data_IF_027067267671
#
_entry.id   IF_027067267671
#
_cell.length_a   1.000
_cell.length_b   1.000
_cell.length_c   1.000
_cell.angle_alpha   90.00
_cell.angle_beta   90.00
_cell.angle_gamma   90.00
#
_symmetry.space_group_name_H-M   'P 1'
#
loop_
_entity.id
_entity.type
_entity.pdbx_description
1 polymer ?
#
# COMPACT_ATOMS: atom_id res chain seq x y z
N UNK A 1 -19.68 1.11 -3.66
CA UNK A 1 -19.17 0.10 -4.15
C UNK A 1 -18.18 -0.39 -3.19
N UNK A 2 -18.19 -1.67 -3.71
CA UNK A 2 -17.11 -2.39 -2.59
C UNK A 2 -15.59 -2.34 -3.03
N UNK A 3 -14.63 -2.41 -2.22
CA UNK A 3 -12.97 -2.71 -3.12
C UNK A 3 -13.07 -4.17 -2.28
N UNK A 4 -12.41 -5.09 -3.50
CA UNK A 4 -12.00 -6.75 -3.22
C UNK A 4 -10.61 -6.70 -3.45
N UNK A 5 -9.96 -7.60 -2.57
CA UNK A 5 -8.58 -8.24 -2.62
C UNK A 5 -8.69 -9.23 -3.90
N UNK A 6 -6.97 -9.58 -3.98
CA UNK A 6 -7.04 -10.69 -4.60
C UNK A 6 -7.19 -11.72 -3.80
N UNK A 7 -7.32 -12.72 -4.24
CA UNK A 7 -7.64 -14.18 -3.86
C UNK A 7 -6.19 -14.17 -2.30
N UNK A 8 -6.04 -14.25 -0.98
CA UNK A 8 -5.92 -15.07 -0.10
C UNK A 8 -5.69 -16.27 0.44
N UNK A 9 -5.18 -17.60 -0.55
CA UNK A 9 -5.54 -19.28 0.17
C UNK A 9 -6.74 -19.21 -0.63
N UNK A 10 -7.95 -19.44 0.45
CA UNK A 10 -9.36 -19.61 0.21
C UNK A 10 -10.19 -18.83 0.39
N UNK A 11 -9.93 -17.54 0.62
CA UNK A 11 -10.21 -16.00 1.20
C UNK A 11 -10.19 -15.05 0.20
N UNK A 12 -11.06 -14.19 0.03
CA UNK A 12 -11.37 -12.70 -0.41
C UNK A 12 -11.78 -12.48 0.46
N UNK A 13 -10.83 -10.59 1.08
CA UNK A 13 -11.27 -9.73 1.76
C UNK A 13 -11.91 -8.89 0.91
N UNK A 14 -12.93 -7.80 1.75
CA UNK A 14 -13.33 -6.90 0.63
C UNK A 14 -13.68 -5.63 2.32
N UNK A 15 -13.77 -4.27 1.37
CA UNK A 15 -14.41 -3.49 2.52
C UNK A 15 -16.13 -3.12 1.62
N UNK A 16 -16.74 -3.36 2.91
CA UNK A 16 -18.25 -2.93 2.52
C UNK A 16 -18.49 -1.53 3.06
N UNK A 17 -18.92 -0.63 2.19
CA UNK A 17 -19.04 0.96 2.78
C UNK A 17 -20.34 0.88 3.84
N UNK A 18 -20.04 1.32 6.13
CA UNK A 18 -20.84 1.12 6.47
C UNK A 18 -21.55 2.62 6.71
N UNK A 19 -20.75 3.74 6.56
CA UNK A 19 -21.37 5.24 6.59
C UNK A 19 -20.98 5.77 5.51
N UNK A 20 -21.06 7.14 6.15
CA UNK A 20 -20.07 8.00 5.16
C UNK A 20 -18.70 7.66 4.96
N UNK A 21 -18.15 7.77 6.12
CA UNK A 21 -17.00 7.43 6.32
C UNK A 21 -16.51 6.10 6.58
N UNK A 22 -16.73 5.24 6.82
CA UNK A 22 -16.22 4.08 7.43
C UNK A 22 -16.49 2.97 6.66
N UNK A 23 -15.83 1.80 6.62
CA UNK A 23 -16.45 0.66 6.06
C UNK A 23 -16.64 -0.68 7.25
N UNK A 24 -16.68 -1.46 6.44
CA UNK A 24 -16.15 -2.87 7.51
C UNK A 24 -15.87 -3.60 6.07
N UNK A 25 -14.75 -4.31 7.13
CA UNK A 25 -13.88 -5.15 6.71
C UNK A 25 -14.31 -6.69 6.82
N UNK A 26 -14.76 -7.54 5.69
CA UNK A 26 -15.66 -8.83 5.56
C UNK A 26 -13.79 -9.77 5.19
N UNK A 27 -14.32 -10.83 5.68
CA UNK A 27 -13.37 -12.25 5.13
C UNK A 27 -14.51 -13.16 4.62
N UNK A 28 -14.24 -13.40 3.16
CA UNK A 28 -15.24 -14.18 3.07
C UNK A 28 -14.41 -15.24 2.08
N UNK A 29 -14.92 -16.83 2.69
CA UNK A 29 -14.58 -18.32 2.34
C UNK A 29 -14.88 -18.64 1.19
N UNK A 30 -13.86 -18.53 0.09
CA UNK A 30 -14.28 -18.99 -1.63
C UNK A 30 -14.98 -20.31 -1.25
N UNK A 31 -14.70 -21.21 -1.08
CA UNK A 31 -14.90 -22.69 -1.06
C UNK A 31 -16.32 -22.76 0.16
N UNK A 32 -16.91 -22.43 0.90
CA UNK A 32 -18.38 -22.50 1.81
C UNK A 32 -19.12 -21.21 1.72
N UNK A 33 -18.68 -20.20 0.91
CA UNK A 33 -19.64 -19.03 0.87
C UNK A 33 -19.88 -18.14 2.66
N UNK A 34 -18.81 -18.57 3.27
CA UNK A 34 -19.35 -17.66 4.36
C UNK A 34 -18.52 -16.78 4.31
N UNK A 35 -19.03 -15.99 5.66
CA UNK A 35 -18.65 -14.58 5.55
C UNK A 35 -18.24 -14.00 7.28
N UNK A 36 -17.69 -13.19 7.24
CA UNK A 36 -16.85 -13.18 8.73
C UNK A 36 -16.55 -11.65 9.19
N UNK A 37 -17.04 -10.96 9.53
CA UNK A 37 -16.75 -9.61 9.71
C UNK A 37 -15.44 -9.33 10.79
N UNK A 38 -14.85 -9.05 10.26
CA UNK A 38 -13.45 -8.35 11.00
C UNK A 38 -13.13 -6.84 11.80
N UNK A 39 -13.38 -6.06 10.99
CA UNK A 39 -13.50 -4.90 11.70
C UNK A 39 -14.66 -3.86 11.06
N UNK A 40 -15.24 -3.16 11.85
CA UNK A 40 -16.65 -2.31 11.14
C UNK A 40 -16.13 -1.10 11.85
N UNK A 41 -15.15 -0.26 11.59
CA UNK A 41 -14.76 1.42 12.22
C UNK A 41 -13.26 1.62 10.76
N UNK A 42 -13.30 0.90 9.96
CA UNK A 42 -11.96 1.44 8.77
C UNK A 42 -12.62 2.30 8.24
N UNK A 43 -11.54 3.15 7.87
CA UNK A 43 -11.97 4.50 7.06
C UNK A 43 -11.82 4.19 5.48
N UNK A 44 -12.84 4.56 5.05
CA UNK A 44 -13.57 4.77 3.74
C UNK A 44 -14.12 5.66 3.65
N UNK A 45 -13.93 6.45 2.46
CA UNK A 45 -14.61 7.58 1.50
C UNK A 45 -15.20 7.46 -0.06
N UNK A 46 -14.74 6.20 -0.29
CA UNK A 46 -15.13 6.20 -1.72
C UNK A 46 -14.51 4.99 -1.96
N UNK A 47 -14.95 4.10 -3.43
CA UNK A 47 -14.30 3.11 -3.91
C UNK A 47 -13.16 3.67 -4.76
N UNK A 48 -13.18 4.65 -5.24
CA UNK A 48 -11.88 5.46 -5.90
C UNK A 48 -10.70 5.77 -5.39
N UNK A 49 -11.08 5.91 -4.05
CA UNK A 49 -10.11 6.16 -2.80
C UNK A 49 -9.51 5.43 -1.76
N UNK A 50 -10.09 4.09 -2.20
CA UNK A 50 -9.71 3.13 -1.18
C UNK A 50 -9.17 2.03 -1.74
N UNK A 51 -8.06 1.47 -1.23
CA UNK A 51 -7.56 0.46 -1.95
C UNK A 51 -7.16 -1.24 -0.87
N UNK A 52 -7.46 -2.33 -0.94
CA UNK A 52 -6.77 -3.41 -0.53
C UNK A 52 -5.30 -3.42 -0.99
N UNK A 53 -4.13 -3.24 -0.48
CA UNK A 53 -2.94 -3.16 -0.99
C UNK A 53 -2.55 -4.52 -1.34
N UNK A 54 -2.48 -5.27 -0.12
CA UNK A 54 -1.75 -6.46 0.31
C UNK A 54 -2.04 -7.39 0.90
N UNK A 55 -1.82 -8.66 0.75
CA UNK A 55 -2.41 -9.79 1.99
C UNK A 55 -1.13 -10.61 2.56
N UNK A 56 -0.60 -9.58 3.92
CA UNK A 56 0.78 -10.46 4.20
C UNK A 56 0.65 -10.90 5.50
N UNK A 57 1.50 -11.78 6.11
CA UNK A 57 1.64 -11.55 7.37
C UNK A 57 0.58 -11.84 8.01
N UNK A 58 -0.29 -12.30 8.03
CA UNK A 58 -1.89 -12.67 8.39
C UNK A 58 -2.80 -11.54 8.57
N UNK A 59 -2.55 -10.40 7.76
CA UNK A 59 -2.77 -8.79 7.84
C UNK A 59 -3.11 -8.61 6.75
N UNK A 60 -4.44 -7.86 6.41
CA UNK A 60 -4.64 -7.30 4.99
C UNK A 60 -4.19 -5.36 5.27
N UNK A 61 -3.53 -5.16 4.29
CA UNK A 61 -3.30 -3.78 4.43
C UNK A 61 -3.84 -2.62 3.39
N UNK A 62 -4.61 -1.27 4.31
CA UNK A 62 -5.29 -0.90 3.27
C UNK A 62 -4.80 0.43 3.44
N UNK A 63 -4.90 0.86 2.43
CA UNK A 63 -4.69 2.42 2.10
C UNK A 63 -6.34 3.49 1.84
N UNK A 64 -6.61 4.24 2.50
CA UNK A 64 -8.15 5.40 1.76
C UNK A 64 -7.00 6.69 2.18
N UNK A 65 -8.19 7.57 1.28
CA UNK A 65 -8.07 8.84 1.29
C UNK A 65 -9.27 9.24 1.43
N UNK A 66 -9.65 10.59 2.10
CA UNK A 66 -10.46 11.70 2.24
C UNK A 66 -10.37 12.66 1.11
N UNK A 67 -10.67 12.24 -0.29
CA UNK A 67 -10.59 13.86 -1.43
C UNK A 67 -12.37 14.51 -1.25
N UNK A 68 -12.59 14.44 -0.17
CA UNK A 68 -14.16 15.00 -0.22
C UNK A 68 -14.41 16.69 -0.32
N UNK A 69 -13.44 17.20 0.56
CA UNK A 69 -12.88 18.69 0.03
C UNK A 69 -12.58 19.36 -0.94
N UNK A 70 -11.82 18.56 -2.42
CA UNK A 70 -11.64 18.98 -3.17
C UNK A 70 -10.65 19.51 -3.55
N UNK A 71 -9.58 19.81 -2.54
CA UNK A 71 -8.88 20.77 -2.18
C UNK A 71 -7.36 19.33 -2.12
N UNK A 72 -6.37 19.45 -2.83
CA UNK A 72 -5.33 18.44 -2.68
C UNK A 72 -4.62 18.95 -1.53
N UNK A 73 -4.31 19.98 -1.13
CA UNK A 73 -3.80 20.72 0.37
C UNK A 73 -4.04 19.74 1.20
N UNK A 74 -5.44 19.23 1.46
CA UNK A 74 -6.62 18.64 2.72
C UNK A 74 -6.71 17.43 2.42
N UNK A 75 -6.49 16.46 1.63
CA UNK A 75 -6.22 15.02 1.52
C UNK A 75 -6.01 14.52 2.44
N UNK A 76 -6.77 14.00 3.33
CA UNK A 76 -6.23 13.04 4.36
C UNK A 76 -5.86 11.98 4.20
N UNK A 77 -5.14 10.93 4.85
CA UNK A 77 -4.54 9.60 3.78
C UNK A 77 -4.81 8.88 4.83
N UNK A 78 -4.80 7.84 4.86
CA UNK A 78 -5.00 6.44 5.87
C UNK A 78 -4.09 5.06 5.10
N UNK A 79 -2.91 4.92 6.52
CA UNK A 79 -2.56 3.76 5.86
C UNK A 79 -2.74 3.00 6.94
N UNK A 80 -3.41 1.42 7.13
CA UNK A 80 -3.48 0.73 7.97
C UNK A 80 -3.67 -0.66 8.07
N UNK A 81 -3.36 -1.72 8.70
CA UNK A 81 -3.58 -3.25 8.91
C UNK A 81 -3.90 -3.64 9.53
N UNK A 82 -5.33 -4.54 8.50
CA UNK A 82 -6.37 -5.38 10.20
C UNK A 82 -5.83 -7.19 9.77
N UNK A 83 -5.84 -7.30 11.37
CA UNK A 83 -5.60 -8.76 11.56
C UNK A 83 -6.76 -9.89 11.30
N UNK A 84 -6.25 -10.54 10.28
CA UNK A 84 -6.87 -11.60 9.81
C UNK A 84 -8.29 -12.50 10.20
N UNK A 85 -7.61 -12.61 11.89
CA UNK A 85 -8.03 -13.68 13.06
C UNK A 85 -8.98 -13.03 13.63
N UNK A 86 -7.91 -11.47 14.19
CA UNK A 86 -8.63 -10.66 15.39
C UNK A 86 -9.56 -9.83 14.99
N UNK A 87 -9.46 -9.06 13.73
CA UNK A 87 -9.79 -7.92 13.56
C UNK A 87 -9.30 -6.71 13.77
N UNK A 88 -8.29 -6.84 14.51
CA UNK A 88 -7.38 -5.52 15.09
C UNK A 88 -7.05 -4.72 14.08
N UNK A 89 -7.09 -3.34 13.99
CA UNK A 89 -6.43 -2.69 13.04
C UNK A 89 -5.67 -1.70 13.70
N UNK A 90 -4.55 -1.80 13.02
CA UNK A 90 -3.24 -1.26 13.25
C UNK A 90 -2.59 0.01 12.56
N UNK A 91 -2.79 1.52 12.72
CA UNK A 91 -2.23 2.41 11.91
C UNK A 91 -0.72 2.12 11.35
N UNK A 92 -0.41 2.18 10.05
CA UNK A 92 1.01 2.36 9.67
C UNK A 92 1.64 3.56 9.36
N UNK A 93 2.50 3.91 10.12
CA UNK A 93 3.19 5.81 9.93
C UNK A 93 3.98 5.67 9.27
N UNK A 94 4.68 4.57 8.69
CA UNK A 94 5.85 4.66 7.44
C UNK A 94 5.09 5.45 6.00
N UNK A 95 6.07 6.67 6.10
CA UNK A 95 6.07 7.90 4.64
C UNK A 95 7.11 7.87 4.33
N UNK A 96 7.30 8.40 3.15
CA UNK A 96 8.58 9.08 2.68
C UNK A 96 7.91 10.10 1.55
N UNK A 97 8.96 11.43 1.56
CA UNK A 97 8.46 12.39 1.01
C UNK A 97 8.50 12.01 -0.99
N UNK A 98 7.52 13.15 -1.37
CA UNK A 98 6.97 12.76 -2.96
C UNK A 98 6.73 14.00 -3.04
N UNK A 99 7.87 14.84 -3.14
CA UNK A 99 7.82 16.15 -3.50
C UNK A 99 7.45 17.56 -2.39
N UNK A 100 6.20 18.20 -2.56
CA UNK A 100 5.88 18.78 -1.24
C UNK A 100 4.46 17.73 -0.35
N UNK A 101 4.44 16.45 -0.97
CA UNK A 101 3.66 15.68 0.01
C UNK A 101 4.45 14.39 0.47
N UNK A 102 3.91 13.63 1.04
CA UNK A 102 4.33 12.46 1.49
C UNK A 102 3.39 11.46 1.59
N UNK A 103 4.12 10.23 0.84
CA UNK A 103 3.12 8.83 0.33
C UNK A 103 3.85 7.44 1.76
N UNK A 104 3.03 6.56 1.42
CA UNK A 104 3.34 5.18 2.07
C UNK A 104 4.18 4.59 1.49
N UNK A 105 4.62 3.95 3.07
CA UNK A 105 5.47 3.11 2.38
C UNK A 105 4.81 1.71 2.16
N UNK A 106 4.57 1.45 0.82
CA UNK A 106 4.11 -0.10 0.28
C UNK A 106 5.09 -1.34 0.08
N UNK A 107 4.67 -2.44 0.86
CA UNK A 107 5.45 -3.17 0.41
C UNK A 107 5.49 -3.88 -1.44
N UNK A 108 6.49 -4.12 -1.50
CA UNK A 108 7.03 -5.03 -2.98
C UNK A 108 7.12 -6.07 -2.93
N UNK A 109 8.06 -6.95 -1.83
CA UNK A 109 7.73 -8.00 -2.00
C UNK A 109 8.07 -8.51 -0.33
N UNK A 110 8.10 -9.97 -0.02
CA UNK A 110 8.28 -10.94 1.23
C UNK A 110 9.50 -11.29 0.73
N UNK A 111 10.69 -11.25 1.94
CA UNK A 111 11.67 -11.61 2.06
C UNK A 111 11.78 -12.56 3.43
N UNK A 112 11.11 -13.15 3.83
CA UNK A 112 11.62 -13.52 4.79
C UNK A 112 10.94 -12.92 6.16
N UNK A 113 11.92 -12.62 7.12
CA UNK A 113 12.21 -12.05 8.25
C UNK A 113 12.47 -10.12 7.70
N UNK A 114 12.34 -10.24 6.51
CA UNK A 114 12.29 -8.54 5.49
C UNK A 114 11.12 -8.44 4.40
N UNK A 115 10.76 -6.96 4.40
CA UNK A 115 10.22 -6.45 3.13
C UNK A 115 10.88 -6.06 2.77
N UNK A 116 10.78 -6.77 1.19
CA UNK A 116 11.30 -5.01 -0.09
C UNK A 116 10.23 -4.36 0.37
N UNK A 117 10.48 -2.87 0.55
CA UNK A 117 9.25 -2.09 0.36
C UNK A 117 9.74 -1.10 -0.70
N UNK A 118 8.77 -0.04 -0.79
CA UNK A 118 9.02 1.25 -1.83
C UNK A 118 9.09 2.44 -0.59
N UNK A 119 9.98 2.81 -0.34
CA UNK A 119 11.19 3.96 0.53
C UNK A 119 11.33 5.09 0.24
N UNK A 120 10.70 5.44 -1.80
CA UNK A 120 11.23 6.88 -1.94
C UNK A 120 11.26 6.68 -2.92
N UNK A 121 11.82 7.83 -3.96
CA UNK A 121 11.86 8.36 -5.12
C UNK A 121 13.29 8.07 -5.51
N UNK A 122 13.89 7.72 -6.33
CA UNK A 122 15.21 8.16 -7.29
C UNK A 122 15.01 8.45 -8.37
N UNK A 123 16.18 9.44 -8.83
CA UNK A 123 15.75 10.17 -10.31
C UNK A 123 17.24 9.58 -11.17
N UNK A 124 16.86 8.52 -12.27
CA UNK A 124 17.64 8.16 -13.03
C UNK A 124 18.01 8.80 -14.51
N UNK A 125 19.15 8.87 -15.19
CA UNK A 125 19.04 9.28 -16.16
C UNK A 125 18.66 7.78 -17.30
N UNK A 126 17.25 8.53 -18.51
CA UNK A 126 17.26 8.06 -18.94
C UNK A 126 17.00 8.45 -20.67
N UNK A 127 17.44 7.74 -21.87
CA UNK A 127 17.07 7.51 -22.91
C UNK A 127 15.51 7.90 -23.58
N UNK A 128 14.89 8.34 -24.12
CA UNK A 128 13.99 8.26 -24.43
C UNK A 128 13.20 8.88 -26.04
N UNK A 129 12.52 8.36 -26.65
CA UNK A 129 12.65 8.56 -28.32
C UNK A 129 11.82 10.06 -27.77
N UNK A 130 11.93 11.03 -29.03
CA UNK A 130 10.56 11.87 -28.84
C UNK A 130 9.80 11.65 -29.97
N UNK A 131 8.77 12.15 -30.32
CA UNK A 131 7.28 11.87 -31.15
C UNK A 131 8.06 11.87 -32.76
N UNK A 132 8.91 12.18 -33.04
CA UNK A 132 9.60 12.30 -34.29
C UNK A 132 10.46 10.86 -34.21
N UNK A 133 10.80 10.15 -33.83
CA UNK A 133 11.41 8.72 -33.03
C UNK A 133 12.99 9.05 -33.08
N UNK A 134 13.46 10.63 -32.77
CA UNK A 134 14.88 10.94 -32.22
C UNK A 134 15.23 10.76 -30.83
N UNK A 135 16.08 10.43 -30.00
CA UNK A 135 16.81 10.01 -28.63
C UNK A 135 16.66 11.50 -28.13
N UNK A 136 16.41 11.41 -26.78
CA UNK A 136 16.57 12.07 -26.10
C UNK A 136 17.28 12.02 -24.80
N UNK A 137 18.18 12.50 -24.45
CA UNK A 137 18.32 12.40 -22.46
C UNK A 137 17.05 12.88 -21.91
N UNK A 138 17.11 12.59 -20.45
CA UNK A 138 16.17 13.05 -19.50
C UNK A 138 16.40 12.34 -17.97
N UNK A 139 15.90 12.94 -16.82
CA UNK A 139 15.92 12.34 -15.96
C UNK A 139 14.34 11.76 -15.56
N UNK A 140 14.23 10.30 -15.35
CA UNK A 140 12.62 10.71 -14.63
C UNK A 140 13.17 9.73 -13.27
N UNK A 141 11.98 9.85 -12.83
CA UNK A 141 11.47 9.45 -11.35
C UNK A 141 11.54 7.83 -10.94
N UNK A 142 11.83 7.27 -10.58
CA UNK A 142 11.97 5.75 -10.26
C UNK A 142 11.33 5.39 -8.51
N UNK A 143 10.65 4.48 -8.43
CA UNK A 143 10.79 4.04 -7.24
C UNK A 143 11.97 3.54 -6.61
N UNK A 144 12.74 4.23 -5.53
CA UNK A 144 13.80 3.66 -4.36
C UNK A 144 13.04 2.67 -3.70
N UNK A 145 13.87 1.24 -3.26
CA UNK A 145 13.66 0.43 -2.95
C UNK A 145 14.30 0.01 -2.09
N UNK A 146 13.88 0.10 -0.53
CA UNK A 146 15.11 -0.71 0.69
C UNK A 146 14.19 -1.56 1.04
N UNK A 147 15.18 -2.67 1.81
CA UNK A 147 14.73 -3.73 2.74
C UNK A 147 14.38 -3.41 4.12
N UNK A 148 13.43 -3.87 4.99
CA UNK A 148 12.89 -3.74 6.13
C UNK A 148 12.38 -4.58 7.22
N UNK A 149 12.99 -4.63 8.18
CA UNK A 149 13.12 -5.91 8.96
C UNK A 149 10.95 -5.80 9.18
N UNK A 150 10.68 -7.23 9.30
CA UNK A 150 8.81 -7.08 9.36
C UNK A 150 8.92 -6.66 10.78
N UNK A 151 8.98 -6.69 11.83
CA UNK A 151 8.86 -5.74 12.97
C UNK A 151 9.00 -5.04 12.85
N UNK A 152 10.30 -4.20 12.32
CA UNK A 152 10.04 -2.31 12.04
C UNK A 152 9.53 -1.86 11.51
N UNK A 153 8.73 -2.23 10.25
CA UNK A 153 7.68 -2.31 9.11
C UNK A 153 6.34 -2.42 10.37
N UNK A 154 6.11 -3.24 10.99
CA UNK A 154 4.49 -3.23 11.70
C UNK A 154 4.50 -2.52 12.67
N UNK A 155 5.97 -2.01 13.38
CA UNK A 155 5.92 -0.93 14.64
C UNK A 155 6.48 0.36 14.06
N UNK A 156 6.26 0.83 12.94
CA UNK A 156 6.44 1.69 12.31
C UNK A 156 8.18 2.45 12.24
N UNK A 157 8.88 2.07 12.72
CA UNK A 157 10.77 2.14 12.69
C UNK A 157 10.86 1.86 11.61
N UNK A 158 11.67 3.35 11.00
CA UNK A 158 12.27 3.69 9.45
C UNK A 158 13.53 3.11 9.43
N UNK A 159 13.99 1.57 10.27
CA UNK A 159 15.29 1.39 9.96
C UNK A 159 15.54 0.47 8.58
N UNK A 160 15.72 1.55 7.74
CA UNK A 160 15.60 0.74 6.42
C UNK A 160 17.22 0.46 6.01
N UNK A 161 17.32 -0.86 5.22
CA UNK A 161 18.47 -1.28 4.88
C UNK A 161 18.35 -1.15 3.22
N UNK A 162 19.94 -0.21 2.91
CA UNK A 162 19.74 0.19 1.35
C UNK A 162 19.87 -1.23 0.07
N UNK A 163 19.61 -1.45 -0.48
CA UNK A 163 19.59 -2.69 -1.59
C UNK A 163 21.00 -2.03 -2.37
N UNK A 164 21.50 -3.25 -2.33
CA UNK A 164 23.02 -2.56 -3.43
C UNK A 164 22.43 -3.22 -5.14
N UNK A 165 22.16 -1.91 -5.54
CA UNK A 165 22.03 -2.39 -7.18
C UNK A 165 23.01 -2.54 -8.27
N UNK A 166 24.32 -2.56 -8.00
CA UNK A 166 25.43 -3.02 -8.64
C UNK A 166 25.84 -3.95 -9.12
N UNK A 167 24.87 -4.96 -8.29
CA UNK A 167 25.23 -6.37 -8.42
C UNK A 167 23.73 -6.68 -9.53
N UNK A 168 22.89 -6.17 -9.59
CA UNK A 168 21.84 -6.17 -11.29
C UNK A 168 22.23 -5.91 -12.59
N UNK A 169 23.34 -4.85 -12.80
CA UNK A 169 23.81 -4.62 -13.85
C UNK A 169 24.89 -6.08 -14.72
N UNK A 170 24.68 -6.83 -15.22
CA UNK A 170 25.18 -8.39 -15.72
C UNK A 170 24.87 -8.40 -16.27
#
# INVERSE_FOLDING_TARGET
MNVLSRPSGDSIYLMQPLTDSTAEVLKFNIKTGETVSLCKDAPYFSADTAMIEDIVDGRIVIHASDTRENDPEKIKRYHYAVDCETGEMTDLPLTYPMGETTDFVQIAADAGEFFVVNSGLERVKAVLNGSDGTPYETEISMSAFSMISKSDYWSGQPNYIEIDHSAIAG
#
